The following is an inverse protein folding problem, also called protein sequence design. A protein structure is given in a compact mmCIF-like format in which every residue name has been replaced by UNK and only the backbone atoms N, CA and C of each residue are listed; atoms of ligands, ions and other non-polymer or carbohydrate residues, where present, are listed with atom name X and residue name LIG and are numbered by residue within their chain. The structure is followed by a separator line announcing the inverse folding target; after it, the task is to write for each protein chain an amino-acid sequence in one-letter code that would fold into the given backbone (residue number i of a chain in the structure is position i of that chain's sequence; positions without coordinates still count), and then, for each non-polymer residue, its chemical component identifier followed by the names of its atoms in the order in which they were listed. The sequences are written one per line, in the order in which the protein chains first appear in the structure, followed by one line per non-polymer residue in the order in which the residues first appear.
data_IF_316996583677
#
_entry.id   IF_316996583677
#
_cell.length_a   1.000
_cell.length_b   1.000
_cell.length_c   1.000
_cell.angle_alpha   90.00
_cell.angle_beta   90.00
_cell.angle_gamma   90.00
#
_symmetry.space_group_name_H-M   'P 1'
#
loop_
_entity.id
_entity.type
_entity.pdbx_description
1 polymer ?
#
# COMPACT_ATOMS: atom_id res chain seq x y z
N UNK A 1 -20.06 14.58 80.36
CA UNK A 1 -19.33 16.17 80.20
C UNK A 1 -18.71 15.56 78.54
N UNK A 2 -18.77 16.69 77.87
CA UNK A 2 -19.28 16.68 76.11
C UNK A 2 -17.68 16.28 75.83
N UNK A 3 -17.62 15.99 74.54
CA UNK A 3 -16.25 15.21 73.66
C UNK A 3 -16.91 15.29 72.33
N UNK A 4 -17.13 16.50 72.35
CA UNK A 4 -17.18 17.01 70.50
C UNK A 4 -16.29 16.52 69.53
N UNK A 5 -16.48 16.41 68.40
CA UNK A 5 -15.13 16.54 66.92
C UNK A 5 -14.62 15.31 67.26
N UNK A 6 -14.75 14.56 65.84
CA UNK A 6 -14.35 14.93 64.68
C UNK A 6 -14.89 13.89 63.62
N UNK A 7 -15.73 14.76 62.59
CA UNK A 7 -16.13 14.52 61.33
C UNK A 7 -15.13 13.12 60.50
N UNK A 8 -15.13 12.25 60.52
CA UNK A 8 -14.54 11.61 59.08
C UNK A 8 -14.95 11.40 58.60
N UNK A 9 -15.28 12.45 57.85
CA UNK A 9 -16.00 11.83 55.85
C UNK A 9 -15.38 11.19 55.36
N UNK A 10 -15.45 9.80 55.69
CA UNK A 10 -14.83 8.74 54.49
C UNK A 10 -15.24 9.13 52.75
N UNK A 11 -14.77 10.01 52.17
CA UNK A 11 -14.54 10.19 50.62
C UNK A 11 -14.96 8.91 50.32
N UNK A 12 -15.92 8.51 49.24
CA UNK A 12 -15.66 7.56 48.70
C UNK A 12 -14.93 8.15 47.11
N UNK A 13 -13.69 7.64 46.84
CA UNK A 13 -12.96 7.48 46.33
C UNK A 13 -13.15 6.23 45.09
N UNK A 14 -13.90 6.02 44.59
CA UNK A 14 -13.92 5.29 43.24
C UNK A 14 -13.30 5.44 42.35
N UNK A 15 -11.81 5.01 42.93
CA UNK A 15 -10.27 5.50 41.43
C UNK A 15 -11.01 4.02 40.98
N UNK A 16 -11.69 4.16 39.65
CA UNK A 16 -11.69 3.22 38.73
C UNK A 16 -10.64 3.66 38.14
N UNK A 17 -9.87 2.81 38.51
CA UNK A 17 -8.35 2.65 37.16
C UNK A 17 -9.11 2.17 36.36
N UNK A 18 -9.14 2.88 35.23
CA UNK A 18 -9.76 2.64 33.52
C UNK A 18 -7.72 2.29 33.64
N UNK A 19 -7.70 0.82 33.99
CA UNK A 19 -6.71 0.04 33.31
C UNK A 19 -6.00 0.67 31.88
N UNK A 20 -5.58 1.80 31.58
CA UNK A 20 -5.41 1.71 30.03
C UNK A 20 -4.77 -0.03 29.53
N UNK A 21 -5.51 0.02 29.09
CA UNK A 21 -5.34 -1.29 27.88
C UNK A 21 -4.17 -0.58 26.59
N UNK A 22 -3.17 -1.15 27.65
CA UNK A 22 -1.83 -1.16 26.57
C UNK A 22 -1.99 -1.71 25.32
N UNK A 23 -3.03 -1.68 24.44
CA UNK A 23 -3.06 -2.29 22.96
C UNK A 23 -2.59 -1.36 22.03
N UNK A 24 -1.66 -1.71 21.50
CA UNK A 24 -0.87 -1.92 20.66
C UNK A 24 0.55 -2.41 20.40
N UNK A 25 1.03 -3.55 20.05
CA UNK A 25 2.37 -4.07 19.29
C UNK A 25 1.60 -4.34 18.25
N UNK A 26 0.90 -3.37 17.36
CA UNK A 26 1.05 -3.89 15.76
C UNK A 26 1.78 -2.44 15.27
N UNK A 27 2.54 -3.82 14.40
CA UNK A 27 3.51 -2.82 13.96
C UNK A 27 2.81 -2.42 12.51
N UNK A 28 3.19 -1.43 11.67
CA UNK A 28 1.91 -0.81 10.64
C UNK A 28 0.50 -0.73 10.78
N UNK A 29 -0.46 -0.21 11.20
CA UNK A 29 -1.63 -0.13 11.11
C UNK A 29 -2.16 -0.48 9.27
N UNK A 30 -3.26 -0.91 9.39
CA UNK A 30 -3.72 -1.36 7.39
C UNK A 30 -3.84 0.33 7.05
N UNK A 31 -4.75 1.59 8.46
CA UNK A 31 -4.65 2.78 7.84
C UNK A 31 -3.36 3.14 7.22
N UNK A 32 -2.28 2.78 8.28
CA UNK A 32 -1.14 3.94 7.96
C UNK A 32 -0.38 3.06 6.99
N UNK A 33 -0.28 1.74 6.64
CA UNK A 33 0.12 1.07 5.52
C UNK A 33 -0.92 1.82 3.92
N UNK A 34 -2.04 2.17 4.13
CA UNK A 34 -2.56 2.67 2.88
C UNK A 34 -2.12 3.76 2.35
N UNK A 35 -1.74 4.96 3.85
CA UNK A 35 -1.12 5.99 3.62
C UNK A 35 0.26 6.20 2.72
N UNK A 36 0.83 5.03 3.58
CA UNK A 36 2.51 5.02 2.68
C UNK A 36 2.30 5.04 1.37
N UNK A 37 1.20 3.51 1.21
CA UNK A 37 1.13 2.86 -0.57
C UNK A 37 0.70 4.87 -1.40
N UNK A 38 0.10 5.26 -0.56
CA UNK A 38 -0.61 6.32 -1.81
C UNK A 38 0.77 7.16 -1.72
N UNK A 39 1.75 7.83 -0.58
CA UNK A 39 2.78 8.78 -0.50
C UNK A 39 3.87 8.01 -1.92
N UNK A 40 4.30 6.49 -1.60
CA UNK A 40 4.84 5.98 -2.74
C UNK A 40 4.08 6.49 -4.12
N UNK A 41 3.39 6.21 -4.17
CA UNK A 41 2.17 6.38 -5.16
C UNK A 41 2.28 7.89 -6.04
N UNK A 42 1.92 8.75 -5.37
CA UNK A 42 1.79 9.89 -5.43
C UNK A 42 3.72 10.51 -5.96
N UNK A 43 4.54 9.88 -4.88
CA UNK A 43 6.21 10.30 -5.16
C UNK A 43 6.52 9.85 -6.46
N UNK A 44 6.55 8.90 -6.89
CA UNK A 44 6.51 8.14 -8.06
C UNK A 44 5.54 8.51 -9.29
N UNK A 45 4.25 9.23 -9.23
CA UNK A 45 3.52 9.70 -10.31
C UNK A 45 4.25 11.17 -10.56
N UNK A 46 4.67 11.66 -9.87
CA UNK A 46 5.12 13.04 -9.64
C UNK A 46 6.76 13.13 -10.52
N UNK A 47 7.15 12.11 -10.16
CA UNK A 47 8.67 12.07 -10.95
C UNK A 47 8.38 11.23 -12.36
N UNK A 48 7.24 10.43 -12.35
CA UNK A 48 6.97 10.36 -13.86
C UNK A 48 6.51 11.34 -14.99
N UNK A 49 5.15 12.09 -14.08
CA UNK A 49 5.04 13.12 -14.84
C UNK A 49 6.19 14.00 -15.48
N UNK A 50 7.14 14.52 -14.51
CA UNK A 50 8.27 15.48 -14.96
C UNK A 50 8.80 15.01 -15.91
N UNK A 51 9.02 13.36 -15.94
CA UNK A 51 9.09 12.63 -17.41
C UNK A 51 8.38 12.66 -18.67
N UNK A 52 7.03 13.51 -18.54
CA UNK A 52 6.24 12.95 -19.65
C UNK A 52 6.02 11.92 -19.50
N UNK A 53 5.55 11.13 -18.71
CA UNK A 53 4.99 9.60 -18.48
C UNK A 53 3.56 9.83 -17.82
N UNK A 54 2.89 8.83 -18.32
CA UNK A 54 1.43 8.64 -18.03
C UNK A 54 1.77 8.12 -16.51
N UNK A 55 0.44 8.48 -15.72
CA UNK A 55 0.57 7.88 -14.22
C UNK A 55 -0.11 6.46 -14.12
N UNK A 56 0.41 6.01 -13.08
CA UNK A 56 0.57 4.27 -12.59
C UNK A 56 -0.83 4.30 -11.69
N UNK A 57 -2.02 3.89 -12.20
CA UNK A 57 -2.72 3.20 -11.25
C UNK A 57 -2.50 2.26 -10.21
N UNK A 58 -2.82 2.28 -9.00
CA UNK A 58 -2.91 1.00 -7.53
C UNK A 58 -4.25 0.23 -8.20
N UNK A 59 -3.79 -1.05 -8.01
CA UNK A 59 -4.41 -1.73 -7.75
C UNK A 59 -4.43 -2.96 -6.29
N UNK A 60 -5.80 -3.27 -5.97
CA UNK A 60 -5.41 -3.78 -4.80
C UNK A 60 -5.06 -5.11 -4.80
N UNK A 61 -5.42 -5.80 -5.97
CA UNK A 61 -4.46 -7.38 -6.17
C UNK A 61 -2.87 -7.40 -6.16
N UNK A 62 -2.57 -6.05 -7.03
CA UNK A 62 -1.22 -6.10 -7.13
C UNK A 62 -0.65 -5.77 -5.97
N UNK A 63 -1.22 -4.69 -4.47
CA UNK A 63 -0.81 -4.43 -3.36
C UNK A 63 -0.73 -5.36 -2.64
N UNK A 64 -2.18 -6.61 -2.54
CA UNK A 64 -1.95 -7.59 -1.74
C UNK A 64 -0.56 -8.54 -2.43
N UNK A 65 -0.35 -8.81 -3.33
CA UNK A 65 0.87 -9.69 -3.57
C UNK A 65 2.41 -9.26 -3.02
N UNK A 66 2.40 -7.77 -3.51
CA UNK A 66 3.73 -7.20 -2.69
C UNK A 66 3.67 -7.31 -1.52
N UNK A 67 2.69 -6.74 -0.82
CA UNK A 67 2.35 -6.92 0.72
C UNK A 67 3.03 -8.37 1.60
N UNK A 68 2.19 -9.22 0.91
CA UNK A 68 2.56 -10.85 1.11
C UNK A 68 3.94 -11.09 0.91
N UNK A 69 4.82 -10.11 -0.15
CA UNK A 69 6.31 -10.59 -0.58
C UNK A 69 6.70 -9.94 0.61
N UNK A 70 6.69 -8.41 1.25
CA UNK A 70 7.01 -7.91 2.25
C UNK A 70 6.81 -8.24 3.31
N UNK A 71 5.76 -9.13 3.78
CA UNK A 71 5.57 -9.92 5.29
C UNK A 71 6.56 -10.95 4.94
N UNK A 72 6.66 -12.06 3.97
CA UNK A 72 7.99 -12.81 3.93
C UNK A 72 9.18 -12.74 4.01
N UNK A 73 9.82 -11.58 3.50
CA UNK A 73 10.94 -11.03 3.79
C UNK A 73 11.06 -10.59 5.18
N UNK A 74 9.73 -9.98 5.65
CA UNK A 74 10.32 -9.68 7.51
C UNK A 74 9.48 -10.55 7.91
N UNK A 75 9.16 -11.25 7.63
CA UNK A 75 9.19 -12.90 8.63
C UNK A 75 10.19 -13.82 8.36
N UNK A 76 11.45 -13.26 7.87
CA UNK A 76 12.20 -14.17 7.68
C UNK A 76 12.04 -15.68 6.90
N UNK A 77 10.54 -15.84 6.11
CA UNK A 77 10.45 -16.83 5.46
C UNK A 77 11.06 -16.93 4.43
N UNK A 78 11.41 -16.01 3.97
CA UNK A 78 12.62 -15.96 2.82
C UNK A 78 13.67 -14.61 3.07
N UNK A 79 15.04 -14.68 2.36
CA UNK A 79 15.72 -14.00 1.89
C UNK A 79 15.58 -12.80 1.80
N UNK A 80 16.01 -11.44 1.84
CA UNK A 80 15.96 -10.24 0.99
C UNK A 80 15.69 -10.20 -0.13
N UNK A 81 15.17 -9.57 -1.10
CA UNK A 81 15.24 -10.33 -2.89
C UNK A 81 14.42 -10.53 -3.73
N UNK A 82 14.07 -10.87 -4.89
CA UNK A 82 13.32 -11.26 -5.56
C UNK A 82 12.74 -12.51 -5.99
N UNK A 83 13.15 -13.44 -4.85
CA UNK A 83 12.96 -14.85 -4.84
C UNK A 83 11.53 -14.67 -5.11
N UNK A 84 11.13 -15.89 -5.80
CA UNK A 84 10.04 -15.87 -6.49
C UNK A 84 8.92 -14.84 -7.32
N UNK A 85 9.59 -14.14 -7.66
CA UNK A 85 9.08 -12.97 -8.71
C UNK A 85 8.62 -13.53 -9.92
N UNK A 86 8.82 -14.80 -10.58
CA UNK A 86 8.38 -14.84 -11.64
C UNK A 86 6.86 -15.73 -11.12
N UNK A 87 6.80 -16.08 -9.95
CA UNK A 87 5.59 -16.72 -9.61
C UNK A 87 4.56 -15.42 -9.07
N UNK A 88 4.66 -14.17 -8.19
CA UNK A 88 3.71 -13.31 -8.02
C UNK A 88 3.67 -12.58 -9.21
N UNK A 89 4.23 -12.95 -10.60
CA UNK A 89 3.69 -12.28 -11.88
C UNK A 89 2.81 -13.11 -12.54
N UNK A 90 3.17 -14.17 -12.58
CA UNK A 90 2.15 -15.51 -12.67
C UNK A 90 0.62 -15.04 -12.13
N UNK A 91 0.68 -15.18 -11.31
CA UNK A 91 -0.84 -14.56 -10.24
C UNK A 91 -1.31 -14.09 -10.63
N UNK A 92 -0.78 -12.02 -10.88
CA UNK A 92 -0.92 -11.30 -11.57
C UNK A 92 -1.39 -11.11 -12.98
N UNK A 93 -0.44 -12.07 -13.79
CA UNK A 93 -1.55 -12.50 -15.00
C UNK A 93 -2.73 -12.78 -15.37
N UNK A 94 -2.81 -14.20 -14.26
CA UNK A 94 -4.06 -14.80 -13.95
C UNK A 94 -5.10 -13.88 -13.78
N UNK A 95 -5.29 -12.93 -12.98
CA UNK A 95 -5.71 -11.72 -12.66
C UNK A 95 -6.20 -10.52 -13.67
N UNK A 96 -5.32 -10.12 -13.94
CA UNK A 96 -5.58 -8.91 -15.24
C UNK A 96 -5.38 -8.83 -16.57
N UNK A 97 -6.47 -8.80 -17.09
CA UNK A 97 -6.46 -9.36 -18.46
C UNK A 97 -5.95 -8.35 -19.12
N UNK A 98 -5.52 -8.82 -20.20
CA UNK A 98 -4.67 -8.21 -21.33
C UNK A 98 -2.75 -7.77 -20.91
N UNK A 99 -2.80 -8.61 -19.93
CA UNK A 99 -1.24 -8.12 -19.23
C UNK A 99 0.01 -8.58 -20.16
N UNK A 100 0.86 -7.50 -20.48
CA UNK A 100 1.88 -8.24 -21.15
C UNK A 100 3.24 -8.04 -20.54
N UNK A 101 3.48 -7.38 -19.14
CA UNK A 101 4.30 -7.89 -18.33
C UNK A 101 4.49 -7.04 -17.57
N UNK A 102 5.67 -7.56 -16.26
CA UNK A 102 5.41 -6.16 -15.20
C UNK A 102 7.33 -6.69 -14.41
N UNK A 103 7.56 -5.22 -13.58
CA UNK A 103 8.53 -5.69 -13.02
C UNK A 103 9.01 -5.56 -11.53
N UNK A 104 9.66 -5.49 -10.51
CA UNK A 104 9.78 -4.78 -9.06
C UNK A 104 10.67 -4.49 -8.71
N UNK A 105 10.00 -3.30 -7.63
CA UNK A 105 11.37 -2.71 -6.81
C UNK A 105 11.39 -2.89 -5.04
N UNK A 106 12.25 -3.81 -4.76
CA UNK A 106 12.27 -3.67 -3.20
C UNK A 106 13.10 -2.70 -2.55
N UNK A 107 12.92 -2.66 -0.97
CA UNK A 107 13.47 -1.77 -0.32
C UNK A 107 13.76 -2.29 1.25
N UNK A 108 14.27 -2.32 2.35
CA UNK A 108 14.58 -2.16 3.31
C UNK A 108 15.32 -1.21 3.97
N UNK A 109 14.73 -0.34 4.76
CA UNK A 109 15.00 0.87 5.17
C UNK A 109 14.03 1.24 6.51
N UNK A 110 14.80 2.36 7.10
CA UNK A 110 14.15 2.88 7.86
C UNK A 110 13.83 4.53 7.59
N UNK A 111 13.37 4.51 6.69
CA UNK A 111 12.69 5.79 5.95
C UNK A 111 11.68 5.73 5.18
N UNK A 112 10.70 6.80 5.63
CA UNK A 112 9.27 7.19 5.38
C UNK A 112 9.19 6.81 3.44
N UNK A 113 7.89 6.64 3.16
CA UNK A 113 7.79 6.24 1.63
C UNK A 113 8.48 7.54 0.38
N UNK A 114 8.46 8.77 0.74
CA UNK A 114 8.79 9.35 -0.14
C UNK A 114 10.52 9.27 -0.33
N UNK A 115 11.46 9.15 0.87
CA UNK A 115 12.45 8.64 1.12
C UNK A 115 12.96 7.88 0.42
N UNK A 116 12.47 6.66 0.53
CA UNK A 116 12.61 5.12 -0.46
C UNK A 116 12.90 5.34 -1.96
N UNK A 117 11.04 6.56 -2.40
CA UNK A 117 11.23 6.71 -3.25
C UNK A 117 12.52 7.49 -4.00
N UNK A 118 13.05 8.22 -3.67
CA UNK A 118 14.26 8.84 -3.81
C UNK A 118 15.66 8.59 -3.89
N UNK A 119 15.32 6.95 -3.06
CA UNK A 119 16.45 6.19 -3.30
C UNK A 119 16.61 4.66 -4.51
N UNK A 120 15.46 5.25 -4.80
CA UNK A 120 14.99 4.03 -6.14
C UNK A 120 15.64 4.57 -7.28
N UNK A 121 15.09 6.25 -7.32
CA UNK A 121 15.68 7.30 -8.15
C UNK A 121 17.46 7.12 -8.68
N UNK A 122 17.90 7.05 -7.46
CA UNK A 122 19.57 6.91 -7.25
C UNK A 122 19.68 5.61 -7.97
N UNK A 123 19.15 4.61 -8.24
CA UNK A 123 19.38 2.94 -8.70
C UNK A 123 19.15 3.19 -9.88
N UNK A 124 20.54 2.72 -10.54
CA UNK A 124 19.75 2.63 -12.80
C UNK A 124 18.93 1.37 -12.42
N UNK A 125 18.34 0.49 -12.00
CA UNK A 125 17.92 -0.83 -12.05
C UNK A 125 16.46 -0.10 -11.15
N UNK A 126 16.18 0.16 -10.36
CA UNK A 126 14.38 0.48 -9.66
C UNK A 126 14.16 2.07 -10.66
N UNK A 127 15.44 2.92 -11.37
CA UNK A 127 14.65 3.85 -11.72
C UNK A 127 14.08 3.59 -12.98
N UNK A 128 14.95 2.44 -13.94
CA UNK A 128 14.67 1.56 -15.21
C UNK A 128 13.09 1.27 -15.03
N UNK A 129 12.64 0.88 -13.39
CA UNK A 129 11.11 0.25 -14.06
C UNK A 129 10.23 1.41 -13.95
N UNK A 130 10.77 2.15 -13.13
CA UNK A 130 9.97 3.79 -12.49
C UNK A 130 9.39 4.13 -13.57
N UNK A 131 10.51 3.99 -14.72
CA UNK A 131 10.07 4.86 -15.94
C UNK A 131 10.19 3.80 -16.99
N UNK A 132 9.21 2.51 -16.72
CA UNK A 132 8.89 1.57 -17.59
C UNK A 132 7.58 1.88 -18.14
N UNK A 133 7.51 1.40 -19.36
CA UNK A 133 6.10 1.45 -20.14
C UNK A 133 4.45 1.25 -19.25
N UNK A 134 4.91 1.07 -17.89
CA UNK A 134 3.22 0.43 -17.41
C UNK A 134 2.84 1.11 -16.73
N UNK A 135 1.69 0.66 -16.18
CA UNK A 135 -0.01 1.79 -16.46
C UNK A 135 -0.17 1.23 -15.10
N UNK A 136 -0.29 -0.23 -14.77
CA UNK A 136 -0.61 -0.11 -13.12
C UNK A 136 0.20 -0.60 -12.28
N UNK A 137 -0.15 -0.91 -11.04
CA UNK A 137 1.17 -1.00 -10.10
C UNK A 137 0.32 -1.53 -8.55
N UNK A 138 0.96 -2.17 -7.68
CA UNK A 138 0.78 -2.23 -6.39
C UNK A 138 2.01 -1.93 -5.63
N UNK A 139 1.51 -1.77 -4.49
CA UNK A 139 2.48 -1.86 -3.44
C UNK A 139 2.45 -1.98 -1.82
N UNK A 140 3.25 -2.49 -1.26
CA UNK A 140 3.08 -3.78 -0.41
C UNK A 140 4.16 -2.92 0.90
N UNK A 141 3.71 -2.53 1.97
CA UNK A 141 4.53 -2.12 2.99
C UNK A 141 4.35 -2.95 4.29
N UNK A 142 5.18 -3.21 4.68
CA UNK A 142 5.30 -4.06 5.67
C UNK A 142 6.37 -3.98 6.80
N UNK A 143 6.10 -3.24 8.10
CA UNK A 143 7.35 -2.99 9.39
C UNK A 143 7.40 -4.40 10.00
N UNK A 144 8.79 -4.44 10.56
CA UNK A 144 9.07 -5.48 11.64
C UNK A 144 9.42 -4.96 13.09
N UNK A 145 9.17 -5.77 14.08
CA UNK A 145 9.48 -5.49 15.01
C UNK A 145 10.56 -4.41 15.87
N UNK A 146 11.61 -3.93 14.84
CA UNK A 146 12.64 -3.60 14.96
C UNK A 146 12.61 -2.06 14.12
N UNK A 147 11.57 -1.78 13.35
CA UNK A 147 11.12 -0.87 13.13
C UNK A 147 11.51 -0.36 11.66
N UNK A 148 12.07 -1.22 10.91
CA UNK A 148 12.46 -1.34 9.55
C UNK A 148 11.21 -1.56 8.75
N UNK A 149 11.23 -1.28 7.43
CA UNK A 149 10.32 -1.29 6.56
C UNK A 149 10.67 -1.80 5.42
N UNK A 150 9.99 -2.76 5.10
CA UNK A 150 10.07 -3.42 3.63
C UNK A 150 9.03 -3.07 2.65
N UNK A 151 9.65 -2.60 1.91
CA UNK A 151 8.77 -2.26 0.82
C UNK A 151 8.74 -3.40 -0.42
N UNK A 152 7.92 -3.66 -1.49
CA UNK A 152 7.70 -4.13 -2.66
C UNK A 152 6.95 -3.05 -3.91
N UNK A 153 7.26 -2.57 -4.86
CA UNK A 153 6.38 -2.06 -5.47
C UNK A 153 6.86 -3.21 -7.37
N UNK A 154 5.53 -3.40 -7.04
CA UNK A 154 5.65 -4.05 -8.81
C UNK A 154 4.91 -3.45 -9.50
N UNK A 155 4.74 -3.28 -10.51
CA UNK A 155 4.60 -2.74 -11.94
C UNK A 155 3.55 -3.50 -12.75
N UNK A 156 3.32 -3.40 -13.43
CA UNK A 156 2.31 -3.90 -14.57
C UNK A 156 1.82 -3.04 -15.86
N UNK A 157 1.99 -3.42 -17.16
CA UNK A 157 1.40 -3.40 -18.13
C UNK A 157 0.27 -4.11 -18.49
N UNK A 158 -0.71 -3.66 -19.08
CA UNK A 158 -2.15 -3.86 -19.47
C UNK A 158 -2.07 -3.15 -20.70
N UNK A 159 -2.62 -4.09 -22.00
CA UNK A 159 -2.94 -3.02 -23.08
C UNK A 159 -4.53 -3.04 -23.68
N UNK A 160 -5.59 -2.35 -22.04
CA UNK A 160 -6.74 -2.39 -22.02
C UNK A 160 -7.19 -1.37 -23.18
N UNK A 161 -7.49 -1.94 -24.34
CA UNK A 161 -7.62 -1.05 -25.32
C UNK A 161 -8.74 0.22 -24.96
N UNK A 162 -8.39 1.60 -25.28
CA UNK A 162 -9.24 2.57 -24.96
C UNK A 162 -10.45 2.28 -25.13
N UNK A 163 -11.36 1.78 -25.18
CA UNK A 163 -12.59 0.84 -25.75
C UNK A 163 -13.55 1.21 -24.86
N UNK A 164 -13.37 2.48 -24.09
CA UNK A 164 -14.46 3.20 -23.46
C UNK A 164 -15.23 4.67 -23.71
N UNK A 165 -14.58 5.12 -24.89
CA UNK A 165 -15.01 5.80 -25.76
C UNK A 165 -16.03 5.77 -27.28
N UNK A 166 -16.24 4.72 -27.28
CA UNK A 166 -17.39 4.48 -28.34
C UNK A 166 -18.91 4.57 -27.34
N UNK A 167 -19.15 6.54 -27.39
CA UNK A 167 -20.70 7.01 -27.44
C UNK A 167 -21.29 5.64 -28.38
N UNK A 168 -22.09 5.42 -27.65
CA UNK A 168 -23.31 4.94 -28.07
C UNK A 168 -24.62 5.76 -27.93
N UNK A 169 -24.92 6.27 -29.18
CA UNK A 169 -26.27 7.46 -28.81
C UNK A 169 -27.30 6.51 -28.76
N UNK A 170 -27.65 6.38 -27.84
CA UNK A 170 -28.83 6.32 -27.41
C UNK A 170 -30.33 6.68 -28.26
N UNK A 171 -30.43 5.50 -29.54
CA UNK A 171 -31.18 6.47 -30.49
C UNK A 171 -31.95 5.53 -30.73
N UNK A 172 -32.91 4.70 -30.31
CA UNK A 172 -33.78 3.85 -30.91
C UNK A 172 -34.39 3.27 -29.50
N UNK A 173 -35.71 3.64 -29.14
CA UNK A 173 -36.56 3.31 -28.54
C UNK A 173 -37.68 3.95 -29.04
N UNK A 174 -38.35 3.96 -30.07
CA UNK A 174 -39.67 4.27 -30.53
C UNK A 174 -40.15 3.08 -31.75
N UNK A 175 -41.19 2.30 -30.66
CA UNK A 175 -41.94 1.47 -31.63
C UNK A 175 -42.70 0.40 -30.76
N UNK A 176 -43.83 1.09 -29.62
CA UNK A 176 -44.96 0.39 -29.59
C UNK A 176 -45.90 1.35 -29.02
N UNK A 177 -47.48 1.46 -29.49
CA UNK A 177 -48.63 2.09 -28.83
C UNK A 177 -48.39 3.38 -30.15
N UNK A 178 -49.24 3.07 -30.94
CA UNK A 178 -50.12 3.72 -31.54
C UNK A 178 -50.95 2.82 -32.01
#
# INVERSE_FOLDING_TARGET
MNIIKRVILTLFCTSLLASQTMAAKIILTPEKELQYQQMVLQAVNQYRSSKGLSPLVLKTLISEEAKQHSLDMANKKMPFGHKDFDKRIMHIKNHIPSFKGGAENIACFKLPPKEVVKKWLTSRGHRRNIEGKYNLTGIGIVQDKKGWLYYTQIFVKNDQVKKTNLHRPVSKFLKFLS
#
